data_IF_688204566962
#
_entry.id   IF_688204566962
#
_cell.length_a   1.000
_cell.length_b   1.000
_cell.length_c   1.000
_cell.angle_alpha   90.00
_cell.angle_beta   90.00
_cell.angle_gamma   90.00
#
_symmetry.space_group_name_H-M   'P 1'
#
loop_
_entity.id
_entity.type
_entity.pdbx_description
1 polymer ?
#
# COMPACT_ATOMS: atom_id res chain seq x y z
N UNK A 1 -10.80 -8.28 -5.38
CA UNK A 1 -9.94 -8.26 -4.28
C UNK A 1 -8.61 -7.98 -4.44
N UNK A 2 -7.82 -7.73 -4.08
CA UNK A 2 -6.44 -6.98 -4.48
C UNK A 2 -5.16 -7.16 -3.58
N UNK A 3 -4.23 -7.50 -3.80
CA UNK A 3 -2.94 -7.77 -3.02
C UNK A 3 -2.19 -7.51 -3.65
N UNK A 4 -0.91 -7.13 -2.65
CA UNK A 4 0.40 -6.56 -2.72
C UNK A 4 1.15 -7.45 -2.49
N UNK A 5 2.23 -7.81 -2.49
CA UNK A 5 3.52 -8.83 -2.09
C UNK A 5 4.96 -7.70 -2.18
N UNK A 6 5.92 -8.02 -1.40
CA UNK A 6 6.77 -7.49 -0.78
C UNK A 6 7.89 -8.25 -1.51
N UNK A 7 9.00 -8.31 -2.82
CA UNK A 7 9.71 -9.21 -3.36
C UNK A 7 10.89 -9.38 -2.62
N UNK A 8 11.49 -9.86 -2.33
CA UNK A 8 13.23 -10.66 -1.97
C UNK A 8 14.32 -9.52 -2.78
N UNK A 9 13.72 -9.20 -3.92
CA UNK A 9 14.48 -7.70 -4.32
C UNK A 9 14.64 -6.37 -3.70
N UNK A 10 13.47 -6.40 -3.12
CA UNK A 10 13.12 -5.20 -2.72
C UNK A 10 12.20 -4.60 -3.71
N UNK A 11 11.74 -4.87 -4.58
CA UNK A 11 10.53 -4.76 -5.39
C UNK A 11 8.95 -4.92 -5.33
N UNK A 12 7.74 -4.61 -5.58
CA UNK A 12 6.57 -4.87 -5.23
C UNK A 12 5.67 -5.07 -6.00
N UNK A 13 5.23 -6.14 -6.09
CA UNK A 13 4.06 -7.34 -7.28
C UNK A 13 2.59 -7.05 -6.76
N UNK A 14 1.67 -6.83 -7.45
CA UNK A 14 0.53 -6.37 -7.51
C UNK A 14 -0.27 -7.28 -8.62
N UNK A 15 -1.50 -7.84 -7.85
CA UNK A 15 -2.29 -8.81 -8.57
C UNK A 15 -3.71 -8.71 -7.95
N UNK A 16 -4.46 -9.03 -8.61
CA UNK A 16 -6.24 -9.27 -8.01
C UNK A 16 -6.95 -8.21 -9.25
N UNK A 17 -8.26 -8.13 -8.38
CA UNK A 17 -9.50 -7.57 -9.02
C UNK A 17 -9.71 -5.64 -8.58
N UNK A 18 -9.93 -5.04 -9.68
CA UNK A 18 -10.30 -3.55 -9.26
C UNK A 18 -9.04 -3.25 -9.42
N UNK A 19 -8.29 -3.40 -10.30
CA UNK A 19 -6.65 -2.79 -10.47
C UNK A 19 -6.27 -2.86 -12.19
N UNK A 20 -5.88 -1.80 -12.22
CA UNK A 20 -5.27 -1.70 -13.65
C UNK A 20 -3.73 -0.75 -13.95
N UNK A 21 -3.16 -1.03 -14.55
CA UNK A 21 -1.82 -1.01 -15.09
C UNK A 21 -2.11 0.63 -15.83
N UNK A 22 -1.39 1.77 -15.21
CA UNK A 22 -1.54 2.86 -15.91
C UNK A 22 0.19 3.17 -16.33
N UNK A 23 0.46 3.82 -17.13
CA UNK A 23 1.90 4.62 -17.46
C UNK A 23 2.75 4.19 -16.48
N UNK A 24 3.26 3.32 -16.38
CA UNK A 24 4.80 2.58 -15.26
C UNK A 24 4.41 2.58 -13.81
N UNK A 25 2.85 2.78 -13.56
CA UNK A 25 2.17 2.27 -12.23
C UNK A 25 0.99 1.67 -11.99
N UNK A 26 0.27 0.90 -10.98
CA UNK A 26 -0.92 0.76 -10.79
C UNK A 26 -1.65 0.93 -9.62
N UNK A 27 -2.69 1.52 -10.30
CA UNK A 27 -3.97 1.83 -10.13
C UNK A 27 -5.42 1.64 -9.75
N UNK A 28 -6.48 2.06 -9.40
CA UNK A 28 -7.65 1.70 -8.63
C UNK A 28 -7.91 0.95 -10.44
N UNK A 29 -9.07 0.40 -10.69
CA UNK A 29 -9.50 -0.36 -12.17
C UNK A 29 -10.36 0.50 -12.00
N UNK A 30 -10.52 1.49 -12.96
CA UNK A 30 -11.56 2.47 -13.42
C UNK A 30 -12.98 1.62 -13.68
N UNK A 31 -12.91 0.55 -14.18
CA UNK A 31 -14.43 -0.22 -14.92
C UNK A 31 -14.29 -1.53 -13.87
N UNK A 32 -16.10 -1.73 -14.10
CA UNK A 32 -16.24 -2.81 -14.00
C UNK A 32 -15.87 -4.51 -14.21
N UNK A 33 -14.31 -4.93 -14.26
CA UNK A 33 -13.50 -6.13 -14.90
C UNK A 33 -12.44 -5.62 -14.98
N UNK A 34 -11.34 -4.36 -14.35
CA UNK A 34 -9.96 -4.36 -14.90
C UNK A 34 -9.54 -5.00 -13.46
N UNK A 35 -8.87 -6.18 -13.91
CA UNK A 35 -7.90 -7.09 -13.20
C UNK A 35 -6.83 -6.88 -13.57
N UNK A 36 -5.27 -7.42 -13.10
CA UNK A 36 -4.15 -7.89 -13.04
C UNK A 36 -4.21 -9.30 -12.77
N UNK A 37 -4.16 -10.21 -13.91
CA UNK A 37 -3.76 -11.64 -13.50
C UNK A 37 -2.59 -12.20 -13.49
N UNK A 38 -1.70 -11.66 -13.66
CA UNK A 38 -0.69 -11.88 -13.98
C UNK A 38 0.29 -10.43 -13.10
N UNK A 39 1.04 -11.01 -11.51
CA UNK A 39 1.51 -10.07 -10.84
C UNK A 39 2.27 -9.04 -11.63
N UNK A 40 1.98 -7.89 -11.38
CA UNK A 40 2.90 -6.53 -11.86
C UNK A 40 3.75 -5.90 -11.27
N UNK A 41 4.76 -5.76 -11.73
CA UNK A 41 5.20 -4.16 -10.84
C UNK A 41 4.35 -2.88 -10.71
N UNK A 42 4.30 -2.71 -9.95
CA UNK A 42 3.98 -1.01 -9.28
C UNK A 42 5.02 0.18 -9.43
N UNK A 43 6.01 -0.06 -9.72
CA UNK A 43 7.04 1.14 -9.87
C UNK A 43 7.83 0.08 -11.52
N UNK A 44 7.63 1.03 -12.85
CA UNK A 44 8.15 0.55 -14.08
C UNK A 44 8.83 0.25 -13.97
N UNK A 45 10.56 0.99 -14.75
CA UNK A 45 11.58 0.61 -14.85
C UNK A 45 12.46 1.67 -13.88
N UNK A 46 11.87 2.08 -12.69
CA UNK A 46 12.82 2.82 -11.78
C UNK A 46 12.63 1.99 -10.63
N UNK A 47 14.43 1.90 -10.57
CA UNK A 47 14.59 0.79 -8.87
C UNK A 47 14.19 1.39 -8.23
N UNK A 48 13.23 1.22 -7.31
CA UNK A 48 13.42 1.50 -6.34
C UNK A 48 12.66 0.27 -5.05
N UNK A 49 13.92 0.33 -4.04
CA UNK A 49 13.96 -0.91 -3.28
C UNK A 49 13.05 -0.58 -2.06
N UNK A 50 11.97 -1.62 -1.83
CA UNK A 50 11.07 -0.92 -0.79
C UNK A 50 11.57 -2.27 0.20
N UNK A 51 11.50 -1.60 2.01
CA UNK A 51 11.29 -2.64 2.85
C UNK A 51 10.13 -3.07 3.65
N UNK A 52 9.19 -2.52 3.48
CA UNK A 52 7.86 -2.60 4.07
C UNK A 52 6.77 -2.51 2.79
N UNK A 53 5.34 -3.53 3.09
CA UNK A 53 4.33 -3.13 2.00
C UNK A 53 3.54 -3.03 3.64
N UNK A 54 2.11 -2.33 3.09
CA UNK A 54 1.00 -2.23 3.97
C UNK A 54 -0.54 -2.12 3.38
N UNK A 55 -1.44 -2.74 3.54
CA UNK A 55 -2.59 -2.36 3.09
C UNK A 55 -3.51 -1.89 4.03
N UNK A 56 -4.64 -1.19 3.48
CA UNK A 56 -6.34 -0.43 4.37
C UNK A 56 -7.12 -2.05 3.99
N UNK A 57 -7.49 -2.51 4.77
CA UNK A 57 -8.54 -3.50 4.52
C UNK A 57 -9.81 -3.26 3.69
N UNK A 58 -10.60 -3.76 2.21
CA UNK A 58 -11.47 -3.41 2.07
C UNK A 58 -11.73 -1.58 1.13
N UNK A 59 -10.46 -1.26 0.86
CA UNK A 59 -9.94 -0.12 0.64
C UNK A 59 -8.93 0.25 -0.62
N UNK A 60 -9.02 -0.86 -0.92
CA UNK A 60 -7.74 -1.23 -2.00
C UNK A 60 -6.27 0.15 -2.31
N UNK A 61 -6.58 0.11 -0.97
CA UNK A 61 -5.50 1.58 -0.66
C UNK A 61 -4.19 0.86 -0.11
N UNK A 62 -3.30 0.74 -0.41
CA UNK A 62 -1.84 0.33 -0.69
C UNK A 62 -0.80 1.16 0.17
N UNK A 63 0.07 1.12 1.05
CA UNK A 63 1.54 1.78 1.30
C UNK A 63 2.07 0.78 1.34
N UNK A 64 3.55 1.36 0.92
CA UNK A 64 5.39 1.25 1.37
C UNK A 64 6.25 2.03 1.85
N UNK A 65 7.20 1.61 2.05
CA UNK A 65 8.20 1.93 2.37
C UNK A 65 9.59 1.69 1.98
N UNK A 66 10.19 3.09 1.13
CA UNK A 66 12.02 2.87 0.80
C UNK A 66 12.79 2.78 2.02
N UNK A 67 13.80 2.13 1.91
CA UNK A 67 15.24 2.15 2.48
C UNK A 67 15.48 3.70 3.19
N UNK A 68 15.03 4.78 1.94
CA UNK A 68 14.96 6.32 2.36
C UNK A 68 14.20 6.42 3.25
N UNK A 69 13.01 5.81 3.95
CA UNK A 69 12.21 6.32 4.98
C UNK A 69 11.07 7.18 3.79
N UNK A 70 11.00 7.14 2.93
CA UNK A 70 10.34 7.32 1.68
C UNK A 70 8.99 6.82 1.66
N UNK A 71 7.85 7.20 2.50
CA UNK A 71 6.40 6.26 2.09
C UNK A 71 5.53 6.77 0.77
N UNK A 72 5.49 5.41 -0.24
CA UNK A 72 4.34 5.55 -1.17
C UNK A 72 3.12 4.94 -1.16
N UNK A 73 1.80 5.96 -1.39
CA UNK A 73 0.62 5.62 -1.12
C UNK A 73 -0.03 5.37 -2.39
N UNK A 74 -0.68 4.45 -2.99
CA UNK A 74 -1.21 3.76 -3.92
C UNK A 74 -2.81 3.25 -3.96
N UNK A 75 -3.81 3.36 -4.80
CA UNK A 75 -4.61 2.91 -4.84
C UNK A 75 -6.21 3.64 -4.97
N UNK A 76 -6.36 4.53 -4.67
CA UNK A 76 -7.41 5.74 -3.79
C UNK A 76 -7.24 6.20 -5.62
N UNK A 77 -8.48 6.68 -6.11
CA UNK A 77 -8.91 6.72 -7.51
C UNK A 77 -9.02 8.60 -7.97
N UNK A 78 -8.58 9.24 -7.53
CA UNK A 78 -8.62 10.65 -7.22
C UNK A 78 -6.97 11.11 -7.19
N UNK A 79 -5.89 10.35 -7.10
CA UNK A 79 -4.48 10.92 -7.59
C UNK A 79 -3.63 10.36 -8.79
N UNK A 80 -3.83 11.11 -10.02
CA UNK A 80 -3.01 10.96 -10.66
C UNK A 80 -1.82 10.12 -10.91
N UNK A 81 -0.65 10.60 -9.51
CA UNK A 81 0.36 9.47 -9.65
C UNK A 81 0.20 8.95 -8.35
N UNK A 82 1.02 8.04 -7.71
CA UNK A 82 1.47 7.49 -6.19
C UNK A 82 1.89 9.24 -5.90
N UNK A 83 1.50 9.54 -4.83
CA UNK A 83 1.98 10.58 -3.97
C UNK A 83 3.59 9.91 -2.98
N UNK A 84 4.26 10.53 -3.18
CA UNK A 84 5.35 10.20 -2.37
C UNK A 84 5.21 11.26 -1.00
N UNK A 85 5.10 10.67 -0.05
CA UNK A 85 4.65 11.56 1.30
C UNK A 85 6.06 11.26 2.09
N UNK A 86 6.95 12.52 2.28
CA UNK A 86 8.03 12.35 3.12
C UNK A 86 7.47 12.55 4.67
N UNK A 87 8.21 12.04 5.42
CA UNK A 87 7.76 12.43 7.10
C UNK A 87 9.11 12.67 7.88
N UNK A 88 9.50 14.02 8.78
CA UNK A 88 10.41 14.52 9.42
C UNK A 88 10.22 13.24 10.83
N UNK A 89 11.61 13.15 11.37
CA UNK A 89 11.34 11.95 12.40
C UNK A 89 10.72 12.48 13.59
N UNK A 90 10.65 13.83 13.52
CA UNK A 90 9.89 14.32 14.53
C UNK A 90 8.09 14.45 14.09
N UNK A 91 7.67 14.46 12.98
CA UNK A 91 6.12 14.23 12.69
C UNK A 91 6.28 12.36 13.03
N UNK A 92 6.45 11.33 12.67
CA UNK A 92 6.66 10.18 13.03
C UNK A 92 6.66 9.91 14.86
N UNK A 93 7.18 10.51 15.57
CA UNK A 93 7.84 10.39 16.67
C UNK A 93 6.04 11.01 17.83
N UNK A 94 6.16 12.08 17.39
CA UNK A 94 4.15 12.03 17.63
C UNK A 94 3.35 11.22 17.09
N UNK A 95 3.74 10.74 15.84
CA UNK A 95 2.27 9.71 15.15
C UNK A 95 2.55 8.64 16.33
N UNK A 96 3.52 8.15 16.70
CA UNK A 96 4.23 7.07 17.70
C UNK A 96 3.38 7.67 18.76
N UNK A 97 3.42 8.72 19.36
CA UNK A 97 2.87 8.76 20.46
C UNK A 97 1.13 9.07 20.58
N UNK A 98 0.55 8.86 19.58
CA UNK A 98 -0.79 8.96 19.48
C UNK A 98 -1.24 7.38 19.21
N UNK A 99 -0.56 6.26 19.14
CA UNK A 99 -0.96 5.27 18.65
C UNK A 99 -2.10 5.10 19.71
N UNK A 100 -3.43 4.36 19.48
CA UNK A 100 -4.49 3.84 20.54
C UNK A 100 -3.84 2.64 20.66
N UNK A 101 -4.17 2.14 21.92
CA UNK A 101 -3.71 0.66 22.28
C UNK A 101 -4.60 -0.18 21.11
N UNK A 102 -4.04 -1.21 20.92
CA UNK A 102 -4.32 -2.69 20.29
C UNK A 102 -5.51 -3.07 20.55
N UNK A 103 -6.66 -3.26 20.28
CA UNK A 103 -7.87 -3.20 20.48
C UNK A 103 -8.15 -4.54 21.22
N UNK A 104 -8.07 -4.66 22.06
CA UNK A 104 -8.12 -6.30 23.40
C UNK A 104 -9.63 -6.24 23.31
N UNK A 105 -9.71 -7.07 22.06
CA UNK A 105 -11.34 -8.07 22.09
C UNK A 105 -11.84 -8.34 23.43
N UNK A 106 -12.21 -7.47 24.87
CA UNK A 106 -12.50 -8.25 26.30
C UNK A 106 -13.73 -9.34 25.47
N UNK A 107 -12.99 -10.32 25.67
CA UNK A 107 -14.21 -11.79 26.02
C UNK A 107 -14.82 -11.62 26.92
N UNK A 108 -16.36 -10.59 26.62
CA UNK A 108 -17.08 -11.33 27.72
C UNK A 108 -17.41 -12.80 27.53
N UNK A 109 -17.33 -13.69 28.01
CA UNK A 109 -17.82 -14.97 28.17
C UNK A 109 -19.22 -14.62 29.53
N UNK A 110 -19.93 -14.44 29.11
CA UNK A 110 -21.29 -14.59 30.42
C UNK A 110 -21.54 -16.34 30.22
N UNK A 111 -21.78 -16.76 31.71
CA UNK A 111 -22.10 -17.93 31.97
C UNK A 111 -23.10 -18.12 32.53
#
# INVERSE_FOLDING_TARGET
>A
SSTACLMSDGSIMCFGSNMEKYTGFIRFGSSIGSNITTPANIFGSNPTIFTDVANVPFTNVFCAKTQNSTIFVWGHSDLPKIPEMQFHASEIAEALSDMPLPYASESKKTM
#
